data_IF_283116348894
#
_entry.id   IF_283116348894
#
_cell.length_a   1.000
_cell.length_b   1.000
_cell.length_c   1.000
_cell.angle_alpha   90.00
_cell.angle_beta   90.00
_cell.angle_gamma   90.00
#
_symmetry.space_group_name_H-M   'P 1'
#
loop_
_entity.id
_entity.type
_entity.pdbx_description
1 polymer ?
#
# COMPACT_ATOMS: atom_id res chain seq x y z
N UNK A 1 13.25 50.63 2.32
CA UNK A 1 13.50 50.81 3.86
C UNK A 1 12.42 49.97 4.77
N UNK A 2 12.70 48.58 4.94
CA UNK A 2 11.95 47.42 6.10
C UNK A 2 10.66 47.97 6.49
N UNK A 3 9.93 47.00 6.78
CA UNK A 3 10.88 45.41 7.23
C UNK A 3 10.56 44.05 7.72
N UNK A 4 11.07 43.03 7.51
CA UNK A 4 10.71 41.57 7.80
C UNK A 4 9.60 41.30 8.89
N UNK A 5 9.34 40.08 7.94
CA UNK A 5 8.26 39.06 8.57
C UNK A 5 8.88 37.68 8.14
N UNK A 6 10.11 37.08 9.29
CA UNK A 6 10.10 35.54 8.65
C UNK A 6 9.39 34.72 9.84
N UNK A 7 8.22 34.04 9.03
CA UNK A 7 7.53 33.10 9.05
C UNK A 7 7.41 31.51 9.28
N UNK A 8 8.04 30.84 10.38
CA UNK A 8 8.42 29.74 10.82
C UNK A 8 8.77 28.49 10.05
N UNK A 9 9.86 27.75 10.66
CA UNK A 9 10.09 26.53 10.09
C UNK A 9 9.18 25.33 10.68
N UNK A 10 8.25 24.87 10.30
CA UNK A 10 7.21 23.69 11.10
C UNK A 10 6.14 23.15 9.97
N UNK A 11 6.92 23.15 9.19
CA UNK A 11 6.09 21.46 8.41
C UNK A 11 6.85 20.54 7.06
N UNK A 12 7.83 20.61 7.80
CA UNK A 12 9.05 19.08 7.10
C UNK A 12 8.86 17.89 8.05
N UNK A 13 7.96 17.89 8.32
CA UNK A 13 7.49 16.93 9.74
C UNK A 13 6.28 15.45 8.97
N UNK A 14 5.51 16.02 8.48
CA UNK A 14 4.47 15.39 7.76
C UNK A 14 4.74 14.50 6.59
N UNK A 15 5.49 14.89 5.30
CA UNK A 15 6.05 14.44 4.24
C UNK A 15 6.51 12.98 4.18
N UNK A 16 7.53 12.91 5.69
CA UNK A 16 7.97 11.80 5.28
C UNK A 16 7.10 10.19 6.03
N UNK A 17 6.23 10.68 6.88
CA UNK A 17 5.15 9.51 7.32
C UNK A 17 4.64 9.42 6.37
N UNK A 18 4.22 9.76 5.06
CA UNK A 18 2.95 9.64 4.35
C UNK A 18 3.57 8.61 3.57
N UNK A 19 4.78 8.67 2.80
CA UNK A 19 5.35 8.14 2.05
C UNK A 19 6.23 7.01 2.48
N UNK A 20 6.14 7.05 3.68
CA UNK A 20 7.03 5.54 4.55
C UNK A 20 5.17 4.78 4.50
N UNK A 21 4.13 5.68 4.97
CA UNK A 21 3.49 4.43 4.57
C UNK A 21 2.99 4.03 3.59
N UNK A 22 2.99 4.99 2.47
CA UNK A 22 2.24 4.18 1.10
C UNK A 22 3.14 3.30 0.54
N UNK A 23 4.72 3.69 0.49
CA UNK A 23 5.87 2.24 0.32
C UNK A 23 5.46 1.16 1.10
N UNK A 24 5.00 0.93 2.67
CA UNK A 24 4.45 -0.09 3.16
C UNK A 24 3.24 -0.61 2.63
N UNK A 25 2.36 -0.21 2.42
CA UNK A 25 1.17 -0.12 1.50
C UNK A 25 1.18 -1.11 0.19
N UNK A 26 2.23 0.02 -0.73
CA UNK A 26 2.55 -0.93 -2.05
C UNK A 26 2.79 -2.22 -1.95
N UNK A 27 3.87 -2.92 -1.11
CA UNK A 27 4.74 -3.81 -0.78
C UNK A 27 3.92 -4.74 -0.23
N UNK A 28 2.65 -4.60 0.41
CA UNK A 28 1.65 -5.35 1.12
C UNK A 28 0.59 -5.68 -0.06
N UNK A 29 0.25 -4.88 -1.00
CA UNK A 29 -0.60 -5.24 -2.13
C UNK A 29 -0.08 -5.50 -3.19
N UNK A 30 1.25 -5.45 -3.50
CA UNK A 30 2.55 -6.45 -4.70
C UNK A 30 1.98 -7.67 -4.05
N UNK A 31 2.91 -8.18 -2.65
CA UNK A 31 2.62 -9.23 -2.03
C UNK A 31 1.28 -10.08 -2.10
N UNK A 32 0.16 -9.08 -1.64
CA UNK A 32 -1.26 -9.67 -2.07
C UNK A 32 -1.57 -10.53 -3.22
N UNK A 33 -1.55 -9.53 -4.44
CA UNK A 33 -1.56 -9.41 -6.09
C UNK A 33 -0.66 -10.49 -6.12
N UNK A 34 0.48 -10.76 -6.05
CA UNK A 34 1.31 -12.03 -6.25
C UNK A 34 0.77 -13.64 -5.81
N UNK A 35 0.37 -13.65 -4.34
CA UNK A 35 -0.25 -14.77 -3.31
C UNK A 35 -1.61 -14.65 -4.30
N UNK A 36 -2.45 -13.56 -4.65
CA UNK A 36 -3.76 -14.22 -5.34
C UNK A 36 -3.27 -14.43 -6.67
N UNK A 37 -2.56 -14.15 -7.65
CA UNK A 37 -1.99 -14.52 -8.88
C UNK A 37 -2.05 -16.07 -8.65
N UNK A 38 -1.35 -16.73 -7.55
CA UNK A 38 -0.93 -18.20 -7.54
C UNK A 38 -1.91 -18.59 -7.09
N UNK A 39 -2.53 -18.35 -6.61
CA UNK A 39 -4.51 -19.19 -6.27
C UNK A 39 -5.47 -19.06 -7.17
N UNK A 40 -5.57 -18.17 -7.88
CA UNK A 40 -6.07 -17.96 -9.32
C UNK A 40 -5.63 -19.14 -10.11
N UNK A 41 -3.98 -19.28 -10.44
CA UNK A 41 -3.65 -20.18 -11.47
C UNK A 41 -3.37 -21.47 -10.92
N UNK A 42 -3.96 -21.60 -9.34
CA UNK A 42 -4.05 -23.27 -9.01
C UNK A 42 -5.22 -23.59 -9.58
N UNK A 43 -6.48 -22.59 -9.04
CA UNK A 43 -7.61 -22.92 -10.00
C UNK A 43 -7.73 -22.41 -11.15
N UNK A 44 -6.81 -22.63 -12.07
CA UNK A 44 -6.91 -22.42 -13.13
C UNK A 44 -7.81 -20.76 -14.14
N UNK A 45 -7.76 -20.21 -13.26
CA UNK A 45 -8.28 -18.69 -13.41
C UNK A 45 -9.54 -18.89 -13.64
N UNK A 46 -10.46 -19.65 -12.76
CA UNK A 46 -11.62 -19.55 -12.72
C UNK A 46 -12.19 -17.80 -12.55
N UNK A 47 -12.99 -17.20 -13.51
CA UNK A 47 -14.08 -16.12 -13.14
C UNK A 47 -15.32 -16.36 -12.07
N UNK A 48 -14.36 -15.22 -11.18
CA UNK A 48 -16.11 -15.18 -10.11
C UNK A 48 -15.40 -15.65 -9.03
N UNK A 49 -14.18 -16.03 -8.94
CA UNK A 49 -13.67 -16.57 -6.97
C UNK A 49 -11.86 -15.25 -7.06
N UNK A 50 -11.91 -14.20 -7.97
CA UNK A 50 -11.11 -13.09 -7.81
C UNK A 50 -11.03 -12.51 -6.89
N UNK A 51 -11.83 -12.30 -6.24
CA UNK A 51 -12.47 -11.60 -4.92
C UNK A 51 -11.97 -12.46 -3.67
N UNK A 52 -12.25 -13.64 -3.76
CA UNK A 52 -12.08 -15.02 -2.75
C UNK A 52 -10.25 -14.86 -2.80
N UNK A 53 -9.94 -15.31 -3.96
CA UNK A 53 -8.62 -15.51 -3.98
C UNK A 53 -7.10 -14.19 -3.41
N UNK A 54 -8.14 -13.08 -3.78
CA UNK A 54 -7.65 -11.52 -2.97
C UNK A 54 -7.20 -11.86 -1.36
N UNK A 55 -9.23 -11.99 -1.15
CA UNK A 55 -9.25 -12.03 1.16
C UNK A 55 -8.29 -12.88 1.22
N UNK A 56 -8.14 -13.81 0.56
CA UNK A 56 -7.51 -15.05 1.16
C UNK A 56 -5.66 -14.77 1.06
N UNK A 57 -5.19 -13.82 -0.05
CA UNK A 57 -4.07 -13.59 0.28
C UNK A 57 -3.96 -12.12 0.86
N UNK A 58 -4.92 -11.70 1.00
CA UNK A 58 -4.79 -11.17 2.35
C UNK A 58 -5.00 -11.03 3.51
N UNK A 59 -5.27 -12.18 3.87
CA UNK A 59 -5.32 -13.04 5.06
C UNK A 59 -3.99 -13.73 4.80
N UNK A 60 -3.08 -14.36 4.35
CA UNK A 60 -1.81 -14.93 4.73
C UNK A 60 -0.93 -13.54 4.71
N UNK A 61 -1.19 -12.34 4.37
CA UNK A 61 0.19 -11.50 3.99
C UNK A 61 -0.21 -10.53 5.70
N UNK A 62 -1.41 -11.02 6.24
CA UNK A 62 -1.86 -9.98 7.79
C UNK A 62 -1.60 -11.04 8.57
N UNK A 63 -1.22 -12.20 8.47
CA UNK A 63 -0.99 -13.26 9.73
C UNK A 63 1.09 -12.61 9.82
#
# INVERSE_FOLDING_TARGET
MEPTKPLTKSTRKKATVTANNEHIQEERYSHIAVAAYYKAQVRGFQPGHELDDWLAAEAEVKQ
#
